data_IF_585478781914
#
_entry.id   IF_585478781914
#
_cell.length_a   1.000
_cell.length_b   1.000
_cell.length_c   1.000
_cell.angle_alpha   90.00
_cell.angle_beta   90.00
_cell.angle_gamma   90.00
#
_symmetry.space_group_name_H-M   'P 1'
#
loop_
_entity.id
_entity.type
_entity.pdbx_description
1 polymer ?
#
# COMPACT_ATOMS: atom_id res chain seq x y z
N UNK A 1 7.64 51.17 34.09
CA UNK A 1 6.81 49.59 33.72
C UNK A 1 6.20 49.84 32.33
N UNK A 2 6.68 49.21 31.06
CA UNK A 2 6.20 48.45 30.08
C UNK A 2 5.81 48.59 29.19
N UNK A 3 6.54 48.79 27.83
CA UNK A 3 7.07 47.62 27.71
C UNK A 3 5.86 46.46 27.22
N UNK A 4 5.72 45.83 25.87
CA UNK A 4 5.76 44.73 25.14
C UNK A 4 4.11 44.95 24.57
N UNK A 5 3.67 46.07 23.76
CA UNK A 5 2.74 45.71 22.33
C UNK A 5 3.11 45.88 21.08
N UNK A 6 4.42 46.05 20.70
CA UNK A 6 4.63 46.44 19.52
C UNK A 6 5.55 45.35 18.50
N UNK A 7 5.09 44.14 19.22
CA UNK A 7 5.98 43.03 18.60
C UNK A 7 5.04 41.85 17.69
N UNK A 8 3.92 41.68 17.93
CA UNK A 8 2.64 41.06 17.30
C UNK A 8 2.45 41.33 15.71
N UNK A 9 2.67 42.63 16.08
CA UNK A 9 2.34 43.55 14.39
C UNK A 9 3.23 43.34 13.28
N UNK A 10 4.48 43.36 13.79
CA UNK A 10 5.76 42.60 13.10
C UNK A 10 6.33 41.41 12.61
N UNK A 11 5.57 40.23 13.44
CA UNK A 11 6.23 39.43 12.79
C UNK A 11 4.73 38.65 11.94
N UNK A 12 3.78 39.24 11.74
CA UNK A 12 2.60 38.69 10.67
C UNK A 12 3.30 39.18 9.48
N UNK A 13 4.26 38.49 8.85
CA UNK A 13 4.75 38.85 7.29
C UNK A 13 3.64 37.64 7.12
N UNK A 14 2.68 38.48 6.53
CA UNK A 14 1.52 37.99 5.62
C UNK A 14 1.75 37.61 4.77
N UNK A 15 1.92 36.41 4.52
CA UNK A 15 2.18 35.44 3.23
C UNK A 15 0.99 35.71 2.54
N UNK A 16 0.93 36.65 1.42
CA UNK A 16 0.03 37.49 0.69
C UNK A 16 0.89 36.37 -1.02
N UNK A 17 -0.01 35.47 -0.44
CA UNK A 17 0.14 34.15 -1.41
C UNK A 17 -0.84 35.33 -2.31
N UNK A 18 -0.83 34.37 -3.57
CA UNK A 18 -1.05 35.32 -4.91
C UNK A 18 -2.72 36.23 -4.30
N UNK A 19 -3.01 37.41 -5.03
CA UNK A 19 -3.96 37.76 -5.02
C UNK A 19 -5.28 37.30 -5.38
N UNK A 20 -5.19 36.24 -5.98
CA UNK A 20 -6.48 35.27 -6.70
C UNK A 20 -6.22 34.27 -5.87
N UNK A 21 -5.41 33.69 -4.54
CA UNK A 21 -5.79 32.36 -4.09
C UNK A 21 -7.35 32.22 -3.57
N UNK A 22 -8.01 31.47 -4.16
CA UNK A 22 -9.37 30.43 -4.43
C UNK A 22 -9.20 29.68 -3.07
N UNK A 23 -9.82 30.20 -2.08
CA UNK A 23 -10.01 29.17 -0.75
C UNK A 23 -10.93 28.19 -1.12
N UNK A 24 -10.57 26.88 -0.95
CA UNK A 24 -11.54 25.65 -1.58
C UNK A 24 -11.77 25.54 0.19
N UNK A 25 -13.09 25.48 -0.36
CA UNK A 25 -14.11 24.62 0.51
C UNK A 25 -14.48 22.98 0.49
N UNK A 26 -14.98 22.46 1.67
CA UNK A 26 -14.97 21.07 1.29
C UNK A 26 -15.85 20.61 0.33
N UNK A 27 -16.77 21.61 -0.68
CA UNK A 27 -17.32 21.32 -1.90
C UNK A 27 -16.97 21.74 -3.04
N UNK A 28 -15.64 21.75 -2.64
CA UNK A 28 -13.99 21.62 -3.96
C UNK A 28 -14.00 20.69 -4.10
N UNK A 29 -13.78 19.67 -2.91
CA UNK A 29 -13.10 18.52 -2.97
C UNK A 29 -13.87 17.81 -3.79
N UNK A 30 -12.91 16.78 -4.69
CA UNK A 30 -13.54 15.68 -5.62
C UNK A 30 -14.04 14.97 -4.69
N UNK A 31 -15.49 14.48 -4.85
CA UNK A 31 -16.31 13.37 -4.94
C UNK A 31 -15.63 12.43 -5.21
N UNK A 32 -15.75 11.20 -4.27
CA UNK A 32 -15.49 9.70 -4.46
C UNK A 32 -16.00 9.16 -6.47
N UNK A 33 -15.80 8.84 -7.22
CA UNK A 33 -16.08 8.74 -9.02
C UNK A 33 -16.16 7.59 -8.55
N UNK A 34 -18.06 7.04 -8.46
CA UNK A 34 -18.24 5.67 -8.83
C UNK A 34 -18.50 5.37 -7.46
N UNK A 35 -19.13 4.04 -7.44
CA UNK A 35 -18.73 3.00 -5.93
C UNK A 35 -17.80 2.35 -5.68
N UNK A 36 -17.21 2.95 -4.78
CA UNK A 36 -15.74 2.56 -4.36
C UNK A 36 -15.68 0.88 -4.11
N UNK A 37 -17.26 0.43 -3.39
CA UNK A 37 -17.08 -1.00 -3.10
C UNK A 37 -17.10 -1.91 -4.68
N UNK A 38 -17.65 -1.39 -5.99
CA UNK A 38 -17.48 -2.19 -6.93
C UNK A 38 -16.23 -2.13 -7.61
N UNK A 39 -15.23 -1.08 -7.58
CA UNK A 39 -14.10 -1.02 -7.99
C UNK A 39 -13.08 -1.69 -7.08
N UNK A 40 -13.13 -1.65 -6.05
CA UNK A 40 -12.63 -2.51 -4.89
C UNK A 40 -12.90 -3.98 -5.09
N UNK A 41 -14.36 -4.47 -4.98
CA UNK A 41 -14.51 -5.73 -5.96
C UNK A 41 -13.75 -6.30 -6.95
N UNK A 42 -13.77 -5.35 -7.94
CA UNK A 42 -13.27 -5.90 -9.32
C UNK A 42 -12.32 -5.55 -9.13
N UNK A 43 -10.98 -5.17 -8.20
CA UNK A 43 -9.35 -5.56 -8.34
C UNK A 43 -9.15 -6.26 -7.54
N UNK A 44 -10.56 -7.02 -6.39
CA UNK A 44 -10.21 -7.92 -5.77
C UNK A 44 -10.40 -9.25 -6.64
N UNK A 45 -10.99 -9.14 -7.46
CA UNK A 45 -11.09 -10.50 -8.34
C UNK A 45 -9.62 -10.71 -8.78
N UNK A 46 -9.19 -9.83 -9.45
CA UNK A 46 -7.91 -10.24 -10.11
C UNK A 46 -6.87 -10.53 -9.14
N UNK A 47 -7.17 -10.12 -7.94
CA UNK A 47 -6.05 -10.42 -7.45
C UNK A 47 -5.75 -11.81 -6.70
N UNK A 48 -7.40 -12.27 -6.61
CA UNK A 48 -7.93 -13.68 -6.13
C UNK A 48 -7.27 -15.03 -6.98
N UNK A 49 -7.50 -14.01 -8.88
CA UNK A 49 -7.37 -15.39 -9.54
C UNK A 49 -5.81 -15.27 -9.60
N UNK A 50 -4.75 -14.14 -9.65
CA UNK A 50 -3.59 -14.29 -10.08
C UNK A 50 -2.93 -15.25 -8.62
N UNK A 51 -3.43 -14.80 -7.01
CA UNK A 51 -2.86 -15.59 -6.57
C UNK A 51 -3.50 -17.22 -6.34
N UNK A 52 -4.42 -17.93 -7.03
CA UNK A 52 -4.61 -18.71 -6.93
C UNK A 52 -4.05 -19.41 -8.06
N UNK A 53 -4.22 -18.79 -9.23
CA UNK A 53 -2.83 -19.33 -10.48
C UNK A 53 -1.68 -19.39 -10.00
N UNK A 54 -0.94 -18.33 -8.84
CA UNK A 54 0.18 -18.55 -8.27
C UNK A 54 0.46 -20.10 -7.05
N UNK A 55 -0.46 -19.35 -6.73
CA UNK A 55 -0.69 -20.94 -5.53
C UNK A 55 -0.53 -22.71 -6.02
N UNK A 56 -1.09 -22.63 -7.67
CA UNK A 56 -1.06 -23.85 -8.54
C UNK A 56 0.30 -23.87 -8.97
N UNK A 57 0.73 -23.18 -9.60
CA UNK A 57 2.05 -23.05 -10.40
C UNK A 57 3.34 -23.28 -9.53
N UNK A 58 3.13 -22.96 -8.31
CA UNK A 58 4.30 -23.22 -7.22
C UNK A 58 4.01 -24.45 -6.89
N UNK A 59 3.05 -25.02 -6.51
CA UNK A 59 2.50 -26.15 -6.29
C UNK A 59 3.08 -27.15 -6.71
N UNK A 60 2.34 -27.18 -8.22
CA UNK A 60 3.27 -28.12 -9.57
C UNK A 60 4.59 -27.97 -9.58
N UNK A 61 5.61 -26.55 -9.45
CA UNK A 61 7.03 -26.68 -9.68
C UNK A 61 7.82 -27.06 -8.79
N UNK A 62 7.41 -26.98 -7.41
CA UNK A 62 7.47 -28.06 -5.97
C UNK A 62 7.77 -29.36 -6.65
N UNK A 63 6.67 -29.98 -6.64
CA UNK A 63 6.39 -31.65 -7.14
C UNK A 63 7.19 -31.50 -7.85
N UNK A 64 7.18 -31.37 -9.20
CA UNK A 64 8.32 -31.33 -10.28
C UNK A 64 9.49 -31.37 -9.84
N UNK A 65 10.38 -30.59 -9.21
CA UNK A 65 11.45 -30.38 -8.79
C UNK A 65 11.92 -31.24 -7.19
N UNK A 66 10.77 -31.81 -6.63
CA UNK A 66 10.72 -32.86 -5.59
C UNK A 66 10.81 -34.33 -6.02
N UNK A 67 10.79 -34.45 -7.57
CA UNK A 67 10.20 -35.47 -8.45
C UNK A 67 11.36 -36.04 -8.71
N UNK A 68 12.14 -35.03 -9.92
CA UNK A 68 13.07 -35.03 -10.53
C UNK A 68 14.48 -35.16 -9.68
N UNK A 69 14.06 -35.03 -8.67
CA UNK A 69 15.62 -35.06 -7.53
C UNK A 69 16.33 -33.48 -7.44
N UNK A 70 15.85 -32.37 -7.72
CA UNK A 70 16.04 -30.95 -7.71
C UNK A 70 16.42 -30.48 -6.66
N UNK A 71 15.41 -31.11 -5.77
CA UNK A 71 15.28 -30.19 -4.30
C UNK A 71 15.20 -31.59 -3.64
N UNK A 72 15.75 -31.86 -2.36
CA UNK A 72 16.03 -32.91 -1.86
C UNK A 72 15.93 -31.80 0.01
N UNK A 73 14.78 -32.18 0.42
CA UNK A 73 15.01 -31.45 1.79
C UNK A 73 15.15 -32.36 3.09
N UNK A 74 15.72 -33.33 2.94
CA UNK A 74 16.51 -34.41 3.89
C UNK A 74 15.37 -34.00 5.58
N UNK A 75 13.93 -34.68 5.10
CA UNK A 75 12.86 -34.45 5.76
C UNK A 75 13.11 -35.59 7.42
N UNK A 76 14.01 -36.52 6.88
CA UNK A 76 14.28 -37.68 7.78
C UNK A 76 15.58 -37.27 8.51
N UNK A 77 15.34 -37.93 9.88
CA UNK A 77 17.44 -37.97 10.38
C UNK A 77 17.67 -39.30 9.82
N UNK A 78 18.74 -38.87 9.65
CA UNK A 78 19.88 -39.73 8.63
C UNK A 78 19.55 -41.51 9.46
N UNK A 79 19.74 -42.80 8.81
CA UNK A 79 19.20 -43.71 9.10
C UNK A 79 20.56 -44.11 10.01
N UNK A 80 20.26 -44.75 11.51
CA UNK A 80 21.13 -45.31 11.72
C UNK A 80 22.40 -46.16 11.26
N UNK A 81 23.48 -45.86 11.51
CA UNK A 81 24.59 -47.30 11.17
C UNK A 81 24.24 -48.18 12.26
N UNK A 82 23.47 -49.56 11.62
CA UNK A 82 23.48 -50.33 12.08
C UNK A 82 24.48 -51.55 11.68
#
# INVERSE_FOLDING_TARGET
MNGYTQTAAFLSRGYHGPNNFRVYTMNDMPVPEGDFFEEHRRKNRVYNTVLAAGIVIFGITLTVAKESGLIYLNYNPPKSLD
#
